data_IF_813634109714
#
_entry.id   IF_813634109714
#
_cell.length_a   1.000
_cell.length_b   1.000
_cell.length_c   1.000
_cell.angle_alpha   90.00
_cell.angle_beta   90.00
_cell.angle_gamma   90.00
#
_symmetry.space_group_name_H-M   'P 1'
#
loop_
_entity.id
_entity.type
_entity.pdbx_description
1 polymer ?
#
# COMPACT_ATOMS: atom_id res chain seq x y z
N UNK A 1 -3.62 -12.57 -5.46
CA UNK A 1 -3.21 -12.21 -4.20
C UNK A 1 -3.86 -10.66 -4.50
N UNK A 2 -4.53 -10.51 -3.65
CA UNK A 2 -4.72 -8.62 -3.77
C UNK A 2 -4.58 -8.30 -2.46
N UNK A 3 -3.85 -6.80 -2.36
CA UNK A 3 -3.85 -5.95 -1.21
C UNK A 3 -3.28 -4.66 -1.06
N UNK A 4 -3.28 -3.86 0.14
CA UNK A 4 -2.90 -2.61 -0.23
C UNK A 4 -2.22 -2.10 -0.59
N UNK A 5 -0.41 -2.57 -0.19
CA UNK A 5 0.80 -2.52 -0.91
C UNK A 5 1.58 -2.29 0.37
N UNK A 6 0.85 -1.48 1.44
CA UNK A 6 1.79 -1.08 2.44
C UNK A 6 2.30 -2.32 3.63
N UNK A 7 2.44 -3.16 3.24
CA UNK A 7 3.17 -4.52 3.92
C UNK A 7 4.36 -4.82 3.64
N UNK A 8 4.22 -4.56 2.29
CA UNK A 8 5.51 -4.74 1.42
C UNK A 8 6.39 -4.17 1.73
N UNK A 9 6.19 -3.04 1.81
CA UNK A 9 7.68 -2.00 2.22
C UNK A 9 8.18 -2.10 3.62
N UNK A 10 8.53 -3.18 3.67
CA UNK A 10 9.79 -3.70 4.72
C UNK A 10 10.83 -3.07 4.95
N UNK A 11 11.20 -2.09 4.14
CA UNK A 11 12.13 -1.10 4.46
C UNK A 11 12.24 0.35 5.08
N UNK A 12 10.81 0.37 5.36
CA UNK A 12 10.12 1.30 6.51
C UNK A 12 9.95 0.95 7.27
N UNK A 13 10.72 0.65 8.08
CA UNK A 13 11.23 0.27 9.29
C UNK A 13 10.14 1.20 10.06
N UNK A 14 10.10 2.11 10.02
CA UNK A 14 9.45 3.55 11.14
C UNK A 14 8.19 2.98 10.65
N UNK A 15 7.52 3.06 9.54
CA UNK A 15 5.97 3.22 8.90
C UNK A 15 5.62 1.55 9.74
N UNK A 16 6.72 0.22 9.64
CA UNK A 16 6.41 -0.40 9.91
C UNK A 16 5.86 -0.94 11.49
N UNK A 17 6.95 -0.56 12.17
CA UNK A 17 6.56 -0.23 13.77
C UNK A 17 5.16 0.69 13.79
N UNK A 18 4.99 2.01 13.22
CA UNK A 18 3.59 2.44 13.40
C UNK A 18 2.72 1.91 13.04
N UNK A 19 2.58 1.08 11.70
CA UNK A 19 1.31 0.40 11.18
C UNK A 19 1.35 -1.25 12.64
N UNK A 20 2.36 -1.40 12.76
CA UNK A 20 2.11 -2.54 14.20
C UNK A 20 1.44 -1.64 15.49
N UNK A 21 1.64 -0.69 16.07
CA UNK A 21 1.19 -0.08 16.81
C UNK A 21 -0.15 0.45 16.58
N UNK A 22 -0.48 1.15 15.38
CA UNK A 22 -1.89 1.77 15.32
C UNK A 22 -3.19 -0.01 14.68
N UNK A 23 -2.47 -0.94 14.36
CA UNK A 23 -3.34 -2.23 14.25
C UNK A 23 -3.96 -2.91 15.47
N UNK A 24 -3.22 -3.02 16.64
CA UNK A 24 -3.49 -3.57 17.92
C UNK A 24 -4.63 -3.11 18.29
N UNK A 25 -5.37 -4.11 18.72
CA UNK A 25 -6.96 -4.34 18.89
C UNK A 25 -7.18 -3.49 19.92
N UNK A 26 -6.75 -3.82 20.80
CA UNK A 26 -7.00 -2.54 22.22
C UNK A 26 -6.96 -1.03 22.12
N UNK A 27 -5.68 -0.77 21.32
CA UNK A 27 -5.63 0.93 20.59
C UNK A 27 -6.73 1.11 20.21
N UNK A 28 -7.34 0.45 18.88
CA UNK A 28 -8.02 0.46 18.25
C UNK A 28 -9.92 0.59 18.52
N UNK A 29 -9.93 -0.31 19.41
CA UNK A 29 -10.88 -0.16 20.37
C UNK A 29 -10.92 1.34 21.08
N UNK A 30 -9.64 1.68 22.14
CA UNK A 30 -9.49 2.96 22.53
C UNK A 30 -10.25 3.97 22.03
N UNK A 31 -9.24 4.01 20.57
CA UNK A 31 -9.81 5.03 19.44
C UNK A 31 -11.03 5.13 19.15
N UNK A 32 -11.85 4.23 18.87
CA UNK A 32 -13.31 4.04 18.36
C UNK A 32 -14.11 4.82 19.56
N UNK A 33 -13.45 4.47 21.14
CA UNK A 33 -14.93 5.49 21.73
C UNK A 33 -14.02 6.72 22.66
N UNK A 34 -13.19 7.12 21.59
CA UNK A 34 -13.01 8.82 22.08
C UNK A 34 -14.43 9.80 21.07
N UNK A 35 -14.19 10.86 21.17
CA UNK A 35 -14.95 11.44 20.77
C UNK A 35 -14.87 12.21 19.36
N UNK A 36 -15.45 12.08 18.69
CA UNK A 36 -15.27 13.03 16.73
C UNK A 36 -13.79 13.81 17.17
N UNK A 37 -14.27 14.86 18.01
CA UNK A 37 -13.25 16.03 17.95
C UNK A 37 -11.55 15.39 18.51
N UNK A 38 -11.84 14.55 19.57
CA UNK A 38 -10.57 13.79 20.15
C UNK A 38 -9.82 13.23 18.74
N UNK A 39 -10.42 12.37 18.18
CA UNK A 39 -10.07 11.67 16.81
C UNK A 39 -9.56 12.21 15.60
N UNK A 40 -10.72 13.48 15.56
CA UNK A 40 -10.19 14.34 14.26
C UNK A 40 -9.03 15.35 14.48
N UNK A 41 -8.46 15.50 15.70
CA UNK A 41 -7.32 16.04 16.22
C UNK A 41 -5.99 14.82 16.52
N UNK A 42 -6.21 13.95 16.69
CA UNK A 42 -5.19 13.09 16.42
C UNK A 42 -5.26 12.52 14.93
N UNK A 43 -6.01 12.33 14.17
CA UNK A 43 -6.08 12.45 13.12
C UNK A 43 -4.86 13.63 12.26
N UNK A 44 -5.25 14.29 12.55
CA UNK A 44 -4.04 15.58 11.79
C UNK A 44 -2.76 15.75 12.28
N UNK A 45 -2.30 14.81 13.48
CA UNK A 45 -1.41 15.13 13.98
C UNK A 45 -0.49 14.26 13.40
N UNK A 46 -1.58 12.45 13.18
CA UNK A 46 -0.52 11.92 11.92
C UNK A 46 -0.12 12.23 11.31
N UNK A 47 -1.11 12.97 10.69
CA UNK A 47 -1.30 12.88 9.15
C UNK A 47 -0.20 14.19 8.66
N UNK A 48 0.03 15.20 9.57
CA UNK A 48 1.45 16.32 9.77
C UNK A 48 3.15 15.67 9.77
N UNK A 49 2.74 15.00 10.67
CA UNK A 49 3.90 13.83 11.38
C UNK A 49 4.05 13.26 10.17
N UNK A 50 3.26 12.40 9.40
CA UNK A 50 3.69 11.51 8.13
C UNK A 50 4.29 12.29 7.01
N UNK A 51 3.45 13.63 6.95
CA UNK A 51 4.34 14.32 5.45
C UNK A 51 5.64 14.86 5.87
N UNK A 52 5.84 15.43 7.43
CA UNK A 52 7.25 15.48 7.58
C UNK A 52 8.28 14.32 7.11
N UNK A 53 7.92 13.30 7.52
CA UNK A 53 8.46 12.05 7.77
C UNK A 53 8.87 11.22 6.18
N UNK A 54 8.20 12.07 5.42
CA UNK A 54 8.07 11.58 4.23
C UNK A 54 9.31 12.07 3.22
N UNK A 55 9.58 13.58 3.59
CA UNK A 55 10.10 14.39 3.29
C UNK A 55 11.81 14.32 3.03
N UNK A 56 12.03 13.30 3.96
CA UNK A 56 13.53 12.92 4.20
C UNK A 56 13.71 11.74 3.88
N UNK A 57 12.45 11.04 3.04
CA UNK A 57 12.77 9.58 2.63
C UNK A 57 12.93 9.32 1.29
N UNK A 58 14.01 7.97 0.85
CA UNK A 58 14.23 8.10 -0.41
C UNK A 58 12.72 7.42 -1.14
N UNK A 59 12.81 7.49 -2.49
CA UNK A 59 11.45 7.19 -3.31
C UNK A 59 11.75 5.57 -3.41
N UNK A 60 13.16 4.75 -3.16
CA UNK A 60 13.57 3.66 -2.81
C UNK A 60 13.05 2.48 -1.44
N UNK A 61 12.93 3.62 -0.63
CA UNK A 61 12.43 3.24 1.48
C UNK A 61 11.17 3.06 0.78
N UNK A 62 10.62 3.59 0.08
CA UNK A 62 9.11 3.91 0.01
C UNK A 62 7.81 2.99 -0.57
N UNK A 63 9.19 2.15 -1.49
CA UNK A 63 8.86 1.21 -2.79
C UNK A 63 8.12 -0.35 -2.08
N UNK A 64 7.69 -1.06 -2.74
CA UNK A 64 7.78 -2.95 -2.24
C UNK A 64 8.79 -3.08 -2.11
N UNK A 65 9.43 -3.95 -1.18
CA UNK A 65 10.61 -4.36 -1.12
C UNK A 65 10.32 -5.88 -2.49
N UNK A 66 11.34 -6.00 -3.48
CA UNK A 66 11.38 -7.34 -4.31
C UNK A 66 11.39 -8.66 -3.71
N UNK A 67 12.28 -8.88 -3.02
CA UNK A 67 12.57 -9.78 -2.49
C UNK A 67 10.95 -10.56 -1.61
N UNK A 68 11.49 -9.77 -0.82
CA UNK A 68 9.86 -9.74 0.27
C UNK A 68 8.56 -10.08 -0.67
N UNK A 69 8.30 -9.21 -1.50
CA UNK A 69 7.04 -9.30 -2.79
C UNK A 69 6.99 -10.94 -3.32
N UNK A 70 8.25 -11.45 -3.65
CA UNK A 70 8.10 -12.51 -4.18
C UNK A 70 8.21 -13.47 -3.33
N UNK A 71 8.49 -13.62 -2.37
CA UNK A 71 8.14 -14.68 -1.29
C UNK A 71 7.04 -14.82 -0.69
N UNK A 72 6.40 -13.41 -0.58
CA UNK A 72 4.76 -13.66 -0.24
C UNK A 72 4.33 -14.29 -1.15
N UNK A 73 4.58 -13.93 -2.56
CA UNK A 73 3.67 -14.56 -4.03
C UNK A 73 3.71 -16.16 -4.07
N UNK A 74 4.70 -16.61 -3.70
CA UNK A 74 5.39 -17.99 -3.26
C UNK A 74 4.73 -18.77 -2.32
N UNK A 75 4.53 -18.05 -0.94
CA UNK A 75 4.26 -18.50 0.02
C UNK A 75 2.25 -18.63 0.08
N UNK A 76 1.57 -17.62 -0.60
CA UNK A 76 0.26 -17.76 -1.12
C UNK A 76 0.25 -18.42 -1.86
N UNK A 77 1.23 -19.29 -3.05
CA UNK A 77 0.62 -19.54 -4.13
C UNK A 77 0.39 -18.73 -5.11
N UNK A 78 0.32 -17.56 -5.56
CA UNK A 78 -0.33 -16.95 -6.12
C UNK A 78 0.94 -16.79 -7.61
N UNK A 79 0.20 -16.44 -8.81
CA UNK A 79 1.16 -15.77 -9.65
C UNK A 79 0.84 -14.66 -10.25
N UNK A 80 -0.08 -13.89 -9.57
CA UNK A 80 -0.38 -12.47 -9.88
C UNK A 80 -1.02 -11.92 -8.55
N UNK A 81 0.11 -10.47 -8.62
CA UNK A 81 -0.71 -9.86 -7.33
C UNK A 81 -0.82 -8.64 -8.05
N UNK A 82 -1.80 -7.69 -7.26
CA UNK A 82 -2.68 -6.43 -7.55
C UNK A 82 -2.60 -5.85 -5.78
N UNK A 83 -1.72 -4.79 -6.07
CA UNK A 83 -1.71 -3.84 -4.98
C UNK A 83 -1.91 -2.24 -5.18
N UNK A 84 -2.02 -1.61 -4.36
CA UNK A 84 -1.67 -0.19 -4.56
C UNK A 84 -0.27 0.71 -3.95
N UNK A 85 -0.88 1.42 -2.84
CA UNK A 85 -0.44 1.66 -1.71
C UNK A 85 1.37 2.94 -2.43
N UNK A 86 1.92 2.45 -3.31
CA UNK A 86 2.93 2.88 -3.17
C UNK A 86 2.72 4.51 -4.75
N UNK A 87 1.64 4.49 -5.26
CA UNK A 87 0.91 5.38 -6.24
C UNK A 87 2.04 4.88 -7.28
N UNK A 88 2.64 4.14 -7.66
CA UNK A 88 3.80 3.90 -8.82
C UNK A 88 3.02 3.03 -10.07
N UNK A 89 1.78 3.20 -10.63
CA UNK A 89 1.18 2.68 -11.62
C UNK A 89 2.15 1.94 -12.48
N UNK A 90 1.99 0.73 -12.75
CA UNK A 90 2.90 -0.72 -13.84
C UNK A 90 2.92 -1.67 -13.56
N UNK A 91 2.49 -2.29 -14.43
CA UNK A 91 2.92 -3.98 -14.33
C UNK A 91 3.91 -4.80 -14.52
N UNK A 92 4.70 -5.56 -13.47
CA UNK A 92 6.21 -5.79 -13.69
C UNK A 92 6.16 -7.08 -13.47
N UNK A 93 6.36 -7.65 -14.17
CA UNK A 93 7.11 -9.42 -14.46
C UNK A 93 8.26 -9.52 -13.55
N UNK A 94 7.73 -10.70 -12.59
CA UNK A 94 8.60 -11.18 -11.94
C UNK A 94 9.23 -12.76 -11.51
N UNK A 95 10.06 -12.90 -11.46
CA UNK A 95 10.44 -14.61 -11.44
C UNK A 95 9.41 -15.33 -10.53
N UNK A 96 7.95 -14.47 -9.60
CA UNK A 96 7.08 -15.20 -9.00
C UNK A 96 5.61 -15.24 -9.91
N UNK A 97 6.15 -14.48 -10.97
CA UNK A 97 5.13 -14.33 -11.70
C UNK A 97 4.96 -12.69 -11.97
N UNK A 98 3.50 -12.23 -12.13
CA UNK A 98 3.13 -10.90 -12.49
C UNK A 98 2.75 -10.00 -10.87
N UNK A 99 3.80 -8.39 -11.30
CA UNK A 99 3.43 -7.78 -10.01
C UNK A 99 2.37 -6.58 -10.52
N UNK A 100 0.97 -6.10 -10.36
CA UNK A 100 0.35 -5.06 -10.70
C UNK A 100 0.24 -4.10 -9.48
N UNK A 101 0.68 -3.28 -9.53
CA UNK A 101 0.44 -1.63 -9.07
C UNK A 101 -0.69 -0.88 -9.73
N UNK A 102 -1.46 -0.52 -8.80
CA UNK A 102 -2.34 0.74 -8.91
C UNK A 102 -1.72 1.97 -9.02
N UNK A 103 -2.35 3.01 -9.53
CA UNK A 103 -1.83 4.44 -9.83
C UNK A 103 -2.67 4.99 -8.70
N UNK A 104 -2.64 5.92 -8.18
CA UNK A 104 -3.22 6.89 -7.30
C UNK A 104 -4.27 8.06 -8.30
N UNK A 105 -5.31 8.11 -7.86
CA UNK A 105 -5.99 9.21 -8.89
C UNK A 105 -5.77 10.50 -8.67
N UNK A 106 -5.25 11.04 -9.41
CA UNK A 106 -4.98 12.36 -10.03
C UNK A 106 -6.22 13.02 -10.56
N UNK A 107 -6.00 14.52 -10.44
CA UNK A 107 -7.43 15.60 -11.35
C UNK A 107 -8.15 14.70 -12.61
N UNK A 108 -6.73 14.56 -13.42
CA UNK A 108 -7.19 13.97 -14.97
C UNK A 108 -6.29 12.58 -14.94
N UNK A 109 -6.22 11.90 -14.25
CA UNK A 109 -5.94 10.43 -14.47
C UNK A 109 -6.42 9.32 -13.15
N UNK A 110 -7.29 8.74 -13.26
CA UNK A 110 -7.69 7.41 -12.71
C UNK A 110 -6.68 6.42 -13.43
N UNK A 111 -6.64 5.77 -12.01
CA UNK A 111 -6.10 4.76 -12.25
C UNK A 111 -7.02 3.27 -11.72
N UNK A 112 -7.29 2.62 -12.85
CA UNK A 112 -8.61 1.66 -12.96
C UNK A 112 -8.31 0.67 -13.89
N UNK A 113 -8.01 -0.66 -13.21
CA UNK A 113 -7.48 -2.27 -13.97
C UNK A 113 -8.77 -2.89 -14.20
N UNK A 114 -9.13 -3.44 -16.01
CA UNK A 114 -10.12 -3.77 -16.02
C UNK A 114 -9.40 -5.50 -15.88
N UNK A 115 -10.67 -6.45 -15.47
CA UNK A 115 -9.62 -7.77 -15.76
C UNK A 115 -11.01 -8.74 -16.49
N UNK A 116 -10.74 -8.79 -17.47
CA UNK A 116 -11.56 -9.55 -18.79
C UNK A 116 -11.71 -10.85 -18.31
N UNK A 117 -12.76 -11.48 -19.10
CA UNK A 117 -13.26 -13.09 -18.82
C UNK A 117 -11.90 -13.94 -19.29
N UNK A 118 -10.97 -13.80 -20.37
CA UNK A 118 -10.21 -14.79 -20.84
C UNK A 118 -8.73 -14.24 -20.09
N UNK A 119 -8.94 -13.83 -18.71
CA UNK A 119 -7.65 -13.42 -17.80
C UNK A 119 -6.66 -11.97 -18.08
N UNK A 120 -6.82 -11.46 -19.14
CA UNK A 120 -6.33 -10.54 -19.60
C UNK A 120 -6.42 -8.86 -18.51
N UNK A 121 -5.48 -8.44 -18.06
CA UNK A 121 -5.65 -7.51 -17.16
C UNK A 121 -4.97 -6.49 -17.70
N UNK A 122 -5.66 -5.17 -18.15
CA UNK A 122 -5.09 -3.71 -19.01
C UNK A 122 -5.87 -2.69 -17.73
N UNK A 123 -5.11 -1.45 -18.27
CA UNK A 123 -5.44 0.02 -17.36
C UNK A 123 -6.46 0.38 -18.23
N UNK A 124 -7.85 0.70 -18.01
CA UNK A 124 -8.51 1.65 -18.61
C UNK A 124 -7.31 3.42 -18.70
N UNK A 125 -7.78 3.79 -20.17
CA UNK A 125 -7.88 5.38 -20.89
C UNK A 125 -5.67 5.66 -20.35
N UNK A 126 -4.90 4.80 -21.14
CA UNK A 126 -3.49 5.00 -20.95
C UNK A 126 -3.56 6.20 -21.40
#
# INVERSE_FOLDING_TARGET
>A
MICHGDTLCIDDQKYQQFRRKVHQPWRQWLFRHLPLAWRLRIAQKIRARSQRDKQGKSAAIMDVNPAFTAACMVQFGVHQLIHGHTHRQAQHQTNAGQRIVLGDWRINRPSILAVHDNGQMDFINQ
#
